data_IF_214286799964
#
_entry.id   IF_214286799964
#
_cell.length_a   1.000
_cell.length_b   1.000
_cell.length_c   1.000
_cell.angle_alpha   90.00
_cell.angle_beta   90.00
_cell.angle_gamma   90.00
#
_symmetry.space_group_name_H-M   'P 1'
#
loop_
_entity.id
_entity.type
_entity.pdbx_description
1 polymer ?
#
# COMPACT_ATOMS: atom_id res chain seq x y z
N UNK A 1 -34.54 -17.87 51.52
CA UNK A 1 -33.15 -18.00 51.03
C UNK A 1 -33.00 -16.72 50.35
N UNK A 2 -32.08 -15.71 50.57
CA UNK A 2 -31.57 -14.63 50.60
C UNK A 2 -30.05 -15.56 49.58
N UNK A 3 -30.28 -14.83 47.95
CA UNK A 3 -29.14 -14.72 47.06
C UNK A 3 -28.70 -14.25 47.73
N UNK A 4 -27.42 -13.78 48.21
CA UNK A 4 -26.27 -12.82 48.59
C UNK A 4 -25.21 -12.60 46.85
N UNK A 5 -25.60 -11.65 46.37
CA UNK A 5 -25.02 -11.56 45.39
C UNK A 5 -22.95 -11.80 45.86
N UNK A 6 -22.64 -12.23 45.01
CA UNK A 6 -20.91 -12.45 45.41
C UNK A 6 -19.91 -11.16 45.48
N UNK A 7 -19.62 -10.61 46.60
CA UNK A 7 -19.15 -9.80 46.17
C UNK A 7 -17.87 -9.23 45.11
N UNK A 8 -17.67 -10.50 44.59
CA UNK A 8 -16.61 -10.44 43.14
C UNK A 8 -17.23 -9.39 42.24
N UNK A 9 -18.85 -10.11 42.00
CA UNK A 9 -19.23 -9.40 41.01
C UNK A 9 -19.45 -8.11 40.68
N UNK A 10 -19.60 -7.35 42.17
CA UNK A 10 -19.49 -6.03 41.89
C UNK A 10 -18.18 -5.42 41.81
N UNK A 11 -17.63 -6.02 42.56
CA UNK A 11 -15.84 -5.41 42.58
C UNK A 11 -15.16 -4.99 41.10
N UNK A 12 -16.48 -6.16 40.03
CA UNK A 12 -15.53 -6.01 38.54
C UNK A 12 -16.26 -4.71 38.31
N UNK A 13 -17.73 -4.01 38.84
CA UNK A 13 -18.40 -2.56 38.07
C UNK A 13 -17.37 -1.48 38.72
N UNK A 14 -17.09 -1.90 39.62
CA UNK A 14 -16.05 -0.48 40.24
C UNK A 14 -15.12 -0.42 40.03
N UNK A 15 -14.14 -0.72 38.88
CA UNK A 15 -12.35 -0.94 38.83
C UNK A 15 -12.79 -0.32 37.18
N UNK A 16 -12.17 1.18 37.34
CA UNK A 16 -12.08 2.15 36.11
C UNK A 16 -10.89 1.37 35.21
N UNK A 17 -9.76 1.19 35.65
CA UNK A 17 -8.99 0.00 34.95
C UNK A 17 -9.39 -1.04 34.23
N UNK A 18 -10.10 -1.94 34.80
CA UNK A 18 -10.74 -3.20 34.09
C UNK A 18 -11.62 -2.72 33.20
N UNK A 19 -12.56 -1.82 33.11
CA UNK A 19 -13.24 -0.83 32.11
C UNK A 19 -12.62 -0.42 31.08
N UNK A 20 -11.60 0.60 31.32
CA UNK A 20 -10.83 0.96 30.18
C UNK A 20 -9.96 -0.08 29.25
N UNK A 21 -9.52 -1.50 30.15
CA UNK A 21 -8.67 -2.36 29.43
C UNK A 21 -10.06 -3.28 28.60
N UNK A 22 -11.36 -3.56 29.02
CA UNK A 22 -12.41 -3.51 28.02
C UNK A 22 -12.54 -2.83 27.05
N UNK A 23 -12.60 -1.69 26.89
CA UNK A 23 -12.86 -0.84 26.20
C UNK A 23 -12.05 -0.69 25.02
N UNK A 24 -10.77 -0.79 25.23
CA UNK A 24 -9.36 -0.89 24.52
C UNK A 24 -9.44 -2.66 23.87
N UNK A 25 -9.73 -3.38 24.28
CA UNK A 25 -10.15 -4.66 23.79
C UNK A 25 -11.03 -4.87 22.92
N UNK A 26 -12.50 -4.32 23.36
CA UNK A 26 -13.52 -4.31 22.15
C UNK A 26 -13.03 -3.39 20.76
N UNK A 27 -12.50 -2.13 20.81
CA UNK A 27 -11.64 -1.16 19.85
C UNK A 27 -11.09 -2.25 18.84
N UNK A 28 -10.38 -2.85 19.57
CA UNK A 28 -9.33 -3.64 18.90
C UNK A 28 -9.68 -4.81 17.99
N UNK A 29 -11.27 -5.47 18.96
CA UNK A 29 -11.75 -6.10 17.78
C UNK A 29 -12.65 -5.85 16.76
N UNK A 30 -13.23 -4.38 17.03
CA UNK A 30 -13.58 -4.23 15.69
C UNK A 30 -13.01 -3.33 14.93
N UNK A 31 -11.54 -2.96 15.17
CA UNK A 31 -10.28 -2.95 14.07
C UNK A 31 -10.28 -4.13 13.22
N UNK A 32 -9.66 -4.99 13.88
CA UNK A 32 -9.67 -6.42 13.63
C UNK A 32 -10.44 -6.61 12.53
N UNK A 33 -11.72 -6.80 12.85
CA UNK A 33 -13.41 -7.60 11.72
C UNK A 33 -13.30 -6.40 10.97
N UNK A 34 -12.73 -5.42 11.28
CA UNK A 34 -12.39 -3.99 9.74
C UNK A 34 -11.29 -4.77 8.14
N UNK A 35 -10.24 -4.43 9.53
CA UNK A 35 -9.34 -5.61 8.50
C UNK A 35 -9.30 -6.53 7.72
N UNK A 36 -10.00 -7.49 8.34
CA UNK A 36 -10.23 -8.63 7.77
C UNK A 36 -11.38 -8.55 6.58
N UNK A 37 -12.32 -7.73 6.78
CA UNK A 37 -13.34 -7.20 6.03
C UNK A 37 -12.85 -6.79 4.41
N UNK A 38 -11.96 -5.75 5.12
CA UNK A 38 -11.07 -4.62 3.76
C UNK A 38 -10.12 -5.80 3.17
N UNK A 39 -9.90 -6.79 3.68
CA UNK A 39 -8.35 -7.80 3.38
C UNK A 39 -8.94 -8.95 2.15
N UNK A 40 -10.19 -9.39 2.97
CA UNK A 40 -11.15 -10.26 2.23
C UNK A 40 -11.55 -10.09 0.60
N UNK A 41 -11.81 -8.60 0.88
CA UNK A 41 -12.51 -7.66 0.11
C UNK A 41 -11.25 -7.59 -1.28
N UNK A 42 -9.94 -7.17 -1.18
CA UNK A 42 -8.75 -7.15 -1.79
C UNK A 42 -8.30 -8.10 -2.44
N UNK A 43 -8.85 -9.26 -1.89
CA UNK A 43 -8.21 -10.46 -1.87
C UNK A 43 -9.17 -11.34 -3.23
N UNK A 44 -10.39 -10.54 -3.08
CA UNK A 44 -11.50 -11.09 -3.99
C UNK A 44 -11.71 -11.05 -5.48
N UNK A 45 -10.61 -9.32 -5.74
CA UNK A 45 -10.12 -9.07 -6.65
C UNK A 45 -11.16 -8.86 -7.83
N UNK A 46 -11.99 -7.78 -6.96
CA UNK A 46 -13.26 -7.54 -7.47
C UNK A 46 -12.98 -6.36 -8.95
N UNK A 47 -13.11 -6.40 -10.07
CA UNK A 47 -13.27 -5.32 -11.35
C UNK A 47 -14.60 -4.18 -10.62
N UNK A 48 -14.03 -3.41 -9.66
CA UNK A 48 -14.25 -2.32 -9.47
C UNK A 48 -14.14 -0.63 -9.45
N UNK A 49 -15.14 -0.17 -9.94
CA UNK A 49 -15.25 1.62 -10.32
C UNK A 49 -13.81 1.63 -9.60
N UNK A 50 -13.38 2.84 -10.13
CA UNK A 50 -12.20 3.92 -9.03
C UNK A 50 -12.55 4.36 -8.01
N UNK A 51 -14.23 5.03 -8.06
CA UNK A 51 -14.43 5.02 -6.64
C UNK A 51 -14.77 4.59 -5.42
N UNK A 52 -14.84 3.34 -5.70
CA UNK A 52 -15.30 2.39 -4.78
C UNK A 52 -13.73 2.09 -4.07
N UNK A 53 -12.84 1.88 -4.58
CA UNK A 53 -11.38 1.67 -4.49
C UNK A 53 -10.83 2.67 -4.05
N UNK A 54 -10.99 3.96 -3.76
CA UNK A 54 -11.04 5.35 -3.16
C UNK A 54 -11.39 5.42 -2.25
N UNK A 55 -12.83 5.11 -1.94
CA UNK A 55 -13.48 4.83 -0.45
C UNK A 55 -13.15 3.75 0.39
N UNK A 56 -12.51 2.72 -0.37
CA UNK A 56 -11.79 2.07 0.66
C UNK A 56 -10.20 2.38 0.66
N UNK A 57 -9.58 2.63 0.43
CA UNK A 57 -8.17 3.41 0.66
C UNK A 57 -8.47 4.60 1.70
N UNK A 58 -9.33 5.69 1.90
CA UNK A 58 -10.10 6.27 2.73
C UNK A 58 -10.36 5.82 4.37
N UNK A 59 -10.93 4.53 4.25
CA UNK A 59 -11.09 3.74 5.07
C UNK A 59 -9.66 2.98 5.84
N UNK A 60 -9.16 2.09 4.91
CA UNK A 60 -7.43 2.15 5.20
C UNK A 60 -6.95 3.08 6.14
N UNK A 61 -6.85 4.00 5.54
CA UNK A 61 -6.51 5.52 6.10
C UNK A 61 -7.21 5.14 8.01
N UNK A 62 -8.12 5.70 7.75
CA UNK A 62 -8.91 6.11 9.02
C UNK A 62 -9.22 4.83 9.80
N UNK A 63 -8.79 3.73 9.55
CA UNK A 63 -8.45 2.15 10.89
C UNK A 63 -6.94 2.24 10.91
N UNK A 64 -5.95 3.06 10.14
CA UNK A 64 -4.77 3.34 10.19
C UNK A 64 -4.29 4.13 11.68
N UNK A 65 -5.44 4.98 11.16
CA UNK A 65 -5.54 6.57 12.42
C UNK A 65 -5.60 5.74 13.98
N UNK A 66 -6.89 5.01 13.94
CA UNK A 66 -7.93 4.21 15.00
C UNK A 66 -6.75 3.24 15.55
N UNK A 67 -5.85 2.80 14.66
CA UNK A 67 -4.99 1.48 15.00
C UNK A 67 -3.58 2.22 16.17
N UNK A 68 -3.14 3.33 15.50
CA UNK A 68 -2.58 4.58 15.99
C UNK A 68 -2.51 4.59 17.46
N UNK A 69 -3.86 5.77 17.73
CA UNK A 69 -4.48 5.80 18.84
C UNK A 69 -4.46 4.84 19.86
N UNK A 70 -5.29 3.29 19.53
CA UNK A 70 -5.34 2.20 20.41
C UNK A 70 -3.58 1.86 21.01
N UNK A 71 -2.93 1.84 19.93
CA UNK A 71 -1.29 1.63 20.24
C UNK A 71 -0.88 2.20 21.40
N UNK A 72 -0.98 3.77 21.23
CA UNK A 72 -0.35 4.65 22.09
C UNK A 72 -1.07 4.54 23.08
N UNK A 73 -2.52 3.94 23.61
CA UNK A 73 -2.86 3.75 24.87
C UNK A 73 -2.55 2.56 25.65
N UNK A 74 -2.16 1.52 24.83
CA UNK A 74 -1.34 0.40 25.21
C UNK A 74 -0.20 0.53 25.88
N UNK A 75 1.03 1.27 25.47
CA UNK A 75 1.92 2.22 25.58
C UNK A 75 1.75 2.93 26.73
N UNK A 76 0.59 3.82 27.48
CA UNK A 76 0.53 4.45 28.26
C UNK A 76 -0.16 3.58 29.82
N UNK A 77 -0.06 2.23 29.46
CA UNK A 77 -0.83 1.68 30.79
C UNK A 77 0.74 0.72 31.56
N UNK A 78 0.43 0.85 32.58
CA UNK A 78 1.28 0.12 33.22
C UNK A 78 2.06 -0.79 32.54
N UNK A 79 3.58 -1.75 33.29
CA UNK A 79 4.28 -1.96 32.31
C UNK A 79 4.51 -3.45 33.41
N UNK A 80 3.72 -3.40 34.25
CA UNK A 80 2.94 -4.47 34.87
C UNK A 80 2.29 -5.62 34.22
N UNK A 81 1.50 -5.32 33.09
CA UNK A 81 0.37 -5.45 32.55
C UNK A 81 1.06 -6.57 31.52
N UNK A 82 0.97 -7.89 31.02
CA UNK A 82 1.46 -8.72 29.84
C UNK A 82 0.43 -8.03 28.62
N UNK A 83 0.40 -7.54 27.91
CA UNK A 83 -0.29 -6.92 26.63
C UNK A 83 0.89 -7.83 25.32
N UNK A 84 1.68 -8.68 25.31
CA UNK A 84 2.99 -8.68 24.25
C UNK A 84 1.86 -9.45 22.92
N UNK A 85 0.84 -10.24 23.74
CA UNK A 85 0.04 -10.56 22.25
C UNK A 85 -0.89 -9.95 21.65
N UNK A 86 -1.10 -9.08 22.51
CA UNK A 86 -1.89 -7.58 22.11
C UNK A 86 -1.29 -6.85 21.25
N UNK A 87 0.21 -6.84 21.47
CA UNK A 87 1.10 -5.35 21.16
C UNK A 87 1.42 -6.47 19.40
N UNK A 88 1.73 -7.56 19.45
CA UNK A 88 1.81 -8.36 18.37
C UNK A 88 1.07 -8.64 17.31
N UNK A 89 -0.57 -8.59 17.40
CA UNK A 89 -1.68 -8.50 16.94
C UNK A 89 -1.74 -6.83 16.36
N UNK A 90 -1.50 -6.53 17.29
CA UNK A 90 -1.66 -4.18 16.29
C UNK A 90 -0.65 -4.51 15.75
N UNK A 91 0.47 -5.07 15.63
CA UNK A 91 1.42 -4.96 14.26
C UNK A 91 1.02 -6.07 13.40
N UNK A 92 0.53 -6.83 13.51
CA UNK A 92 0.22 -7.79 12.52
C UNK A 92 -1.15 -6.69 11.48
N UNK A 93 -1.87 -6.37 12.27
CA UNK A 93 -3.18 -5.67 11.64
C UNK A 93 -2.66 -4.50 10.70
N UNK A 94 -1.25 -3.98 11.32
CA UNK A 94 -0.52 -2.90 10.83
C UNK A 94 0.11 -3.09 9.34
N UNK A 95 0.98 -4.12 9.24
CA UNK A 95 1.53 -4.67 8.22
C UNK A 95 0.20 -5.72 7.47
N UNK A 96 -0.71 -6.03 7.62
CA UNK A 96 -1.59 -5.62 6.56
C UNK A 96 -2.23 -4.66 5.96
N UNK A 97 -2.84 -3.32 6.60
CA UNK A 97 -2.88 -2.46 6.42
C UNK A 97 -2.39 -1.87 5.44
N UNK A 98 -0.79 -2.16 5.60
CA UNK A 98 0.29 -1.55 4.35
C UNK A 98 0.26 -2.31 3.27
N UNK A 99 0.14 -3.52 2.80
CA UNK A 99 0.10 -4.31 1.96
C UNK A 99 -1.36 -4.28 1.29
N UNK A 100 -2.34 -3.90 2.14
CA UNK A 100 -3.63 -3.53 1.35
C UNK A 100 -3.62 -2.34 0.68
N UNK A 101 -2.87 -0.88 1.64
CA UNK A 101 -2.41 -0.03 0.82
C UNK A 101 -1.65 -0.04 -0.47
N UNK A 102 -0.81 -0.55 -1.08
CA UNK A 102 -0.19 -0.72 -1.74
C UNK A 102 -1.38 -1.67 -2.99
N UNK A 103 -1.79 -2.98 -2.37
CA UNK A 103 -2.75 -3.23 -3.19
C UNK A 103 -3.80 -2.07 -3.95
N UNK A 104 -4.68 -1.39 -3.18
CA UNK A 104 -5.10 -0.77 -3.66
C UNK A 104 -4.24 0.80 -4.85
N UNK A 105 -3.45 0.94 -3.94
CA UNK A 105 -2.58 2.17 -5.09
C UNK A 105 -2.67 1.72 -6.62
N UNK A 106 -2.23 0.25 -6.57
CA UNK A 106 -1.68 -0.49 -7.60
C UNK A 106 -3.50 -0.07 -8.36
N UNK A 107 -4.37 -0.98 -7.39
CA UNK A 107 -5.32 -0.73 -8.70
C UNK A 107 -6.12 0.02 -8.81
N UNK A 108 -6.22 1.53 -8.06
CA UNK A 108 -6.40 2.61 -8.57
C UNK A 108 -5.45 3.11 -9.91
N UNK A 109 -4.54 3.12 -9.42
CA UNK A 109 -3.23 2.95 -10.89
C UNK A 109 -3.38 2.38 -12.31
N UNK A 110 -4.48 1.44 -12.01
CA UNK A 110 -4.57 0.55 -13.60
C UNK A 110 -5.74 0.60 -14.11
N UNK A 111 -6.85 1.27 -13.00
CA UNK A 111 -7.78 2.02 -13.73
C UNK A 111 -8.07 3.54 -14.34
N UNK A 112 -6.68 4.04 -14.06
CA UNK A 112 -6.71 5.01 -14.81
C UNK A 112 -5.77 4.99 -16.41
N UNK A 113 -5.05 3.82 -15.96
CA UNK A 113 -4.82 3.53 -17.51
C UNK A 113 -5.84 3.27 -18.36
N UNK A 114 -6.86 1.88 -17.97
CA UNK A 114 -7.87 1.46 -18.74
C UNK A 114 -9.38 2.84 -19.67
N UNK A 115 -9.18 3.47 -18.48
CA UNK A 115 -10.15 4.93 -18.58
C UNK A 115 -9.30 5.97 -19.88
N UNK A 116 -8.35 5.68 -19.79
CA UNK A 116 -7.29 6.66 -21.14
C UNK A 116 -7.51 5.92 -22.41
N UNK A 117 -7.41 4.29 -22.45
CA UNK A 117 -7.71 3.17 -23.50
C UNK A 117 -8.90 3.18 -24.13
N UNK A 118 -10.03 2.86 -23.48
CA UNK A 118 -11.30 3.21 -23.95
C UNK A 118 -12.04 4.09 -25.30
N UNK A 119 -11.25 4.91 -25.35
CA UNK A 119 -11.35 6.26 -26.45
C UNK A 119 -10.98 5.69 -27.91
N UNK A 120 -10.30 4.87 -27.41
CA UNK A 120 -9.86 4.60 -29.42
C UNK A 120 -10.27 3.06 -29.74
N UNK A 121 -11.11 3.38 -30.40
CA UNK A 121 -11.68 2.34 -31.14
C UNK A 121 -10.52 1.90 -32.65
N UNK A 122 -9.45 1.46 -32.49
CA UNK A 122 -8.80 0.62 -33.58
C UNK A 122 -8.31 -0.78 -32.98
N UNK A 123 -9.35 -1.00 -33.48
CA UNK A 123 -9.01 -2.96 -34.37
C UNK A 123 -7.58 -3.37 -34.15
N UNK A 124 -7.26 -4.38 -33.53
CA UNK A 124 -6.02 -4.71 -33.18
C UNK A 124 -5.68 -5.27 -34.69
N UNK A 125 -4.65 -4.91 -34.83
CA UNK A 125 -3.89 -5.51 -36.06
C UNK A 125 -2.49 -5.34 -35.30
N UNK A 126 -2.53 -6.13 -34.64
CA UNK A 126 -0.82 -7.07 -35.09
C UNK A 126 0.68 -5.97 -35.63
N UNK A 127 0.63 -4.87 -34.73
CA UNK A 127 2.13 -4.12 -35.12
C UNK A 127 2.73 -3.03 -34.16
N UNK A 128 3.30 -3.53 -33.10
CA UNK A 128 4.17 -2.66 -32.31
C UNK A 128 5.19 -1.36 -32.63
N UNK A 129 4.13 -0.21 -33.37
CA UNK A 129 4.55 0.97 -33.95
C UNK A 129 4.64 1.60 -32.46
N UNK A 130 5.54 1.58 -31.82
CA UNK A 130 6.23 2.22 -30.87
C UNK A 130 6.63 3.83 -31.31
N UNK A 131 5.45 4.68 -31.35
CA UNK A 131 5.40 6.20 -32.06
C UNK A 131 6.60 6.75 -31.13
N UNK A 132 7.53 7.22 -31.25
CA UNK A 132 8.38 7.87 -31.02
C UNK A 132 8.13 9.21 -31.05
N UNK A 133 7.52 9.51 -30.18
CA UNK A 133 7.77 10.60 -29.12
C UNK A 133 9.27 11.03 -29.52
N UNK A 134 9.80 12.36 -30.07
CA UNK A 134 11.35 12.78 -29.91
C UNK A 134 11.21 13.97 -28.54
N UNK A 135 11.16 13.41 -27.51
CA UNK A 135 11.81 14.82 -26.58
C UNK A 135 13.06 15.89 -27.39
N UNK A 136 13.10 17.31 -26.45
CA UNK A 136 13.79 18.31 -27.53
C UNK A 136 15.03 17.95 -26.80
N UNK A 137 16.09 18.36 -27.38
CA UNK A 137 17.44 17.78 -27.74
C UNK A 137 18.64 17.43 -26.33
N UNK A 138 17.63 17.83 -24.87
CA UNK A 138 18.00 17.56 -23.91
C UNK A 138 19.03 16.31 -23.70
N UNK A 139 20.17 16.06 -23.43
CA UNK A 139 21.23 14.70 -23.52
C UNK A 139 20.26 14.14 -22.20
N UNK A 140 19.62 12.90 -22.48
CA UNK A 140 19.30 11.98 -21.06
C UNK A 140 19.82 11.67 -20.11
N UNK A 141 19.85 11.87 -19.34
CA UNK A 141 20.94 11.08 -18.19
C UNK A 141 20.93 9.49 -18.27
N UNK A 142 22.43 9.03 -18.25
CA UNK A 142 23.06 7.59 -18.89
C UNK A 142 23.39 7.25 -17.00
N UNK A 143 22.83 6.30 -16.94
CA UNK A 143 23.59 5.48 -15.99
C UNK A 143 24.29 4.01 -16.26
N UNK A 144 25.26 4.22 -15.70
CA UNK A 144 26.12 2.63 -15.79
C UNK A 144 26.99 1.54 -14.52
N UNK A 145 25.55 1.93 -13.58
CA UNK A 145 25.98 1.23 -12.62
C UNK A 145 26.41 1.49 -11.40
N UNK A 146 27.27 2.78 -11.44
CA UNK A 146 28.20 3.50 -10.55
C UNK A 146 26.93 3.57 -9.55
N UNK A 147 27.06 3.31 -8.09
CA UNK A 147 26.03 3.54 -7.19
C UNK A 147 25.89 4.89 -6.86
N UNK A 148 27.40 5.56 -6.97
CA UNK A 148 27.68 7.34 -6.38
C UNK A 148 26.91 7.82 -7.85
N UNK A 149 26.93 7.50 -8.75
CA UNK A 149 25.92 8.33 -9.51
C UNK A 149 24.28 7.96 -9.81
N UNK A 150 24.50 6.93 -8.88
CA UNK A 150 22.72 6.99 -9.16
C UNK A 150 22.16 8.07 -8.34
N UNK A 151 22.26 8.73 -7.26
CA UNK A 151 21.60 9.76 -6.91
C UNK A 151 21.48 11.18 -7.83
N UNK A 152 22.39 11.69 -8.71
CA UNK A 152 22.22 12.36 -9.77
C UNK A 152 21.46 11.75 -10.99
N UNK A 153 21.44 10.56 -11.05
CA UNK A 153 21.22 10.23 -12.52
C UNK A 153 19.53 10.03 -11.98
N UNK A 154 19.34 9.94 -11.03
CA UNK A 154 17.62 9.68 -10.20
C UNK A 154 17.09 11.00 -10.38
N UNK A 155 17.92 11.95 -9.92
CA UNK A 155 17.52 13.60 -9.64
C UNK A 155 17.02 13.93 -10.82
N UNK A 156 18.10 13.94 -12.01
CA UNK A 156 17.69 14.42 -13.54
C UNK A 156 16.88 13.25 -14.19
N UNK A 157 16.57 12.59 -14.14
CA UNK A 157 15.40 11.44 -14.29
C UNK A 157 14.26 11.72 -13.94
N UNK A 158 13.66 11.87 -12.55
CA UNK A 158 13.06 12.48 -12.11
C UNK A 158 12.21 13.97 -12.92
N UNK A 159 13.39 14.85 -12.86
CA UNK A 159 12.81 16.13 -13.36
C UNK A 159 12.50 15.83 -14.78
N UNK A 160 12.79 15.29 -15.40
CA UNK A 160 13.09 15.40 -17.33
C UNK A 160 11.81 14.59 -17.31
N UNK A 161 11.54 13.64 -17.10
CA UNK A 161 10.97 12.09 -17.73
C UNK A 161 9.79 12.13 -16.38
N UNK A 162 9.53 11.52 -15.08
CA UNK A 162 9.06 11.17 -14.00
C UNK A 162 7.75 12.45 -14.24
N UNK A 163 8.43 13.13 -14.18
CA UNK A 163 7.34 14.86 -13.43
C UNK A 163 6.88 15.51 -15.02
N UNK A 164 7.30 15.07 -16.22
CA UNK A 164 6.99 15.19 -17.43
C UNK A 164 5.21 14.82 -17.40
N UNK A 165 4.35 15.63 -17.80
CA UNK A 165 2.93 15.21 -17.93
C UNK A 165 2.69 14.99 -18.94
N UNK A 166 3.50 15.36 -20.20
CA UNK A 166 3.28 14.80 -21.46
C UNK A 166 3.38 13.91 -21.92
N UNK A 167 4.01 12.81 -20.91
CA UNK A 167 4.70 11.09 -21.47
C UNK A 167 3.92 10.28 -20.87
N UNK A 168 3.33 9.39 -21.20
CA UNK A 168 3.00 8.05 -20.63
C UNK A 168 3.56 7.12 -19.71
N UNK A 169 2.98 6.32 -19.03
CA UNK A 169 3.96 5.29 -17.91
C UNK A 169 4.82 4.64 -18.94
N UNK A 170 4.30 4.41 -20.53
CA UNK A 170 5.17 3.30 -21.31
C UNK A 170 6.28 4.17 -21.76
N UNK A 171 5.82 5.51 -22.27
CA UNK A 171 7.19 6.18 -22.93
C UNK A 171 8.11 6.46 -21.75
N UNK A 172 8.12 6.75 -20.24
CA UNK A 172 8.75 6.80 -19.00
C UNK A 172 9.68 5.83 -18.99
N UNK A 173 9.00 4.51 -19.17
CA UNK A 173 9.51 2.99 -19.02
C UNK A 173 10.26 3.31 -20.29
N UNK A 174 10.10 3.57 -21.26
CA UNK A 174 10.96 3.16 -22.59
C UNK A 174 12.44 4.15 -22.04
N UNK A 175 12.44 5.52 -21.66
CA UNK A 175 13.24 6.38 -21.99
C UNK A 175 13.91 5.84 -20.30
N UNK A 176 13.39 5.07 -19.44
CA UNK A 176 14.61 4.42 -18.37
C UNK A 176 15.11 3.52 -18.89
N UNK A 177 14.54 2.62 -19.87
CA UNK A 177 15.50 1.40 -20.36
C UNK A 177 16.53 1.96 -21.20
N UNK A 178 16.02 3.21 -22.03
CA UNK A 178 17.15 3.88 -22.98
C UNK A 178 18.24 4.44 -22.31
N UNK A 179 18.14 4.81 -20.93
CA UNK A 179 19.01 5.61 -20.46
C UNK A 179 20.05 4.90 -19.30
N UNK A 180 20.07 3.65 -19.38
CA UNK A 180 20.38 2.51 -19.06
C UNK A 180 21.48 1.60 -19.78
N UNK A 181 22.63 1.43 -19.28
CA UNK A 181 23.98 1.20 -19.89
C UNK A 181 24.74 0.44 -19.27
N UNK A 182 25.94 -0.10 -19.35
CA UNK A 182 26.59 -1.09 -18.72
C UNK A 182 26.13 -2.27 -18.15
N UNK A 183 26.40 -2.67 -17.25
CA UNK A 183 25.12 -4.40 -16.83
C UNK A 183 24.01 -3.67 -16.20
N UNK A 184 23.37 -2.17 -16.07
CA UNK A 184 22.50 -1.40 -15.60
C UNK A 184 21.12 -1.91 -16.21
N UNK A 185 21.47 -2.45 -17.81
CA UNK A 185 20.95 -2.70 -18.95
C UNK A 185 20.34 -4.54 -18.54
N UNK A 186 21.32 -5.07 -17.46
CA UNK A 186 21.09 -6.53 -17.99
C UNK A 186 19.55 -6.98 -16.74
N UNK A 187 19.13 -6.14 -16.16
CA UNK A 187 18.14 -5.93 -15.64
C UNK A 187 16.58 -6.39 -16.11
N UNK A 188 17.14 -6.70 -17.76
CA UNK A 188 15.68 -6.75 -18.93
C UNK A 188 15.27 -8.30 -18.84
N UNK A 189 16.11 -8.74 -18.33
CA UNK A 189 16.31 -10.53 -18.50
C UNK A 189 16.22 -11.11 -16.86
N UNK A 190 15.51 -11.34 -16.22
CA UNK A 190 14.93 -12.40 -15.08
C UNK A 190 13.94 -13.47 -15.07
N UNK A 191 12.91 -13.38 -16.21
CA UNK A 191 11.66 -13.79 -15.80
C UNK A 191 11.81 -15.38 -16.96
N UNK A 192 13.16 -15.84 -17.44
CA UNK A 192 13.54 -17.04 -17.91
C UNK A 192 14.65 -17.79 -17.62
N UNK A 193 13.97 -18.38 -16.60
CA UNK A 193 15.00 -19.41 -16.28
C UNK A 193 14.03 -20.39 -15.01
N UNK A 194 13.10 -20.83 -15.35
CA UNK A 194 11.96 -22.04 -14.99
C UNK A 194 11.61 -23.39 -15.92
N UNK A 195 12.57 -23.00 -16.75
CA UNK A 195 12.93 -24.40 -17.94
C UNK A 195 13.58 -25.00 -17.89
N UNK A 196 14.51 -25.75 -17.66
CA UNK A 196 14.99 -27.02 -17.49
C UNK A 196 15.63 -27.91 -16.48
#
# INVERSE_FOLDING_TARGET
MIVVPSIATELLFLNPWLQKLTALSRLRGALSQSVTKLENYIKQGTSEDKVVLETKFSKVESIRKKLFELHKRYYELPPEADFTETLEAIEKMKTCLEEMEVSLKYLVSKHNIDDSSTKFNIKENKTENILIVKLPDIPLPQFSEEYEEFGNFKSQFISLIEDNDGLTNTQKLYYLKSSLTGEAKLIETTDETYLS
#
